data_IF_116882513514
#
_entry.id   IF_116882513514
#
_cell.length_a   1.000
_cell.length_b   1.000
_cell.length_c   1.000
_cell.angle_alpha   90.00
_cell.angle_beta   90.00
_cell.angle_gamma   90.00
#
_symmetry.space_group_name_H-M   'P 1'
#
loop_
_entity.id
_entity.type
_entity.pdbx_description
1 polymer ?
#
# COMPACT_ATOMS: atom_id res chain seq x y z
N UNK A 1 -15.11 50.67 -6.69
CA UNK A 1 -15.96 50.50 -7.59
C UNK A 1 -15.30 50.30 -9.10
N UNK A 2 -16.45 50.05 -9.96
CA UNK A 2 -16.06 48.94 -11.38
C UNK A 2 -16.63 50.63 -12.23
N UNK A 3 -17.39 51.42 -10.90
CA UNK A 3 -17.26 53.21 -11.77
C UNK A 3 -15.66 54.08 -11.25
N UNK A 4 -14.86 53.58 -10.87
CA UNK A 4 -13.57 54.27 -10.17
C UNK A 4 -12.80 54.40 -11.17
N UNK A 5 -11.83 55.72 -11.35
CA UNK A 5 -10.92 55.28 -12.06
C UNK A 5 -9.95 54.82 -12.45
N UNK A 6 -9.58 54.07 -13.37
CA UNK A 6 -8.93 53.17 -13.78
C UNK A 6 -7.18 52.93 -13.16
N UNK A 7 -6.86 54.23 -12.56
CA UNK A 7 -5.43 53.91 -11.15
C UNK A 7 -6.51 53.32 -10.21
N UNK A 8 -7.33 54.18 -9.48
CA UNK A 8 -7.86 53.06 -7.94
C UNK A 8 -8.19 51.75 -8.64
N UNK A 9 -8.29 51.10 -9.98
CA UNK A 9 -8.81 50.25 -10.19
C UNK A 9 -7.72 49.09 -9.76
N UNK A 10 -6.53 49.93 -10.69
CA UNK A 10 -5.16 49.18 -11.11
C UNK A 10 -4.35 49.12 -8.86
N UNK A 11 -4.68 49.86 -8.23
CA UNK A 11 -4.45 50.38 -6.74
C UNK A 11 -4.98 48.80 -6.04
N UNK A 12 -6.05 48.65 -6.21
CA UNK A 12 -6.96 48.08 -5.65
C UNK A 12 -6.86 46.60 -5.77
N UNK A 13 -6.71 45.90 -4.45
CA UNK A 13 -6.56 44.46 -4.79
C UNK A 13 -8.19 43.24 -4.64
N UNK A 14 -8.97 44.40 -4.61
CA UNK A 14 -10.39 43.90 -4.95
C UNK A 14 -11.06 45.23 -5.31
N UNK A 15 -11.76 45.02 -6.83
CA UNK A 15 -12.79 45.51 -7.44
C UNK A 15 -14.21 45.31 -7.55
N UNK A 16 -15.36 46.01 -6.61
CA UNK A 16 -16.25 45.93 -7.00
C UNK A 16 -17.10 46.18 -8.52
N UNK A 17 -17.11 45.17 -9.50
CA UNK A 17 -17.97 45.48 -10.83
C UNK A 17 -19.21 45.99 -10.84
N UNK A 18 -20.13 45.22 -9.85
CA UNK A 18 -21.50 45.82 -9.44
C UNK A 18 -21.54 47.21 -9.00
N UNK A 19 -21.09 47.72 -8.39
CA UNK A 19 -20.87 48.81 -7.52
C UNK A 19 -21.58 48.65 -6.33
N UNK A 20 -21.82 47.71 -6.00
CA UNK A 20 -23.20 47.55 -4.69
C UNK A 20 -22.14 47.01 -3.56
N UNK A 21 -21.78 47.44 -2.64
CA UNK A 21 -21.32 47.35 -1.11
C UNK A 21 -22.13 45.87 -0.29
N UNK A 22 -23.21 45.73 -0.90
CA UNK A 22 -23.92 44.15 -1.08
C UNK A 22 -22.74 42.81 -1.42
N UNK A 23 -21.90 43.01 -1.89
CA UNK A 23 -20.89 42.07 -2.98
C UNK A 23 -19.71 41.93 -1.96
N UNK A 24 -19.50 43.01 -1.28
CA UNK A 24 -18.33 43.19 -0.19
C UNK A 24 -18.62 42.16 0.78
N UNK A 25 -19.97 42.13 0.84
CA UNK A 25 -20.16 41.23 2.17
C UNK A 25 -20.35 39.99 1.90
N UNK A 26 -20.87 39.50 0.86
CA UNK A 26 -20.42 38.14 0.15
C UNK A 26 -19.31 37.53 0.23
N UNK A 27 -18.26 38.61 -0.72
CA UNK A 27 -17.00 38.05 -0.64
C UNK A 27 -15.94 38.24 0.51
N UNK A 28 -16.55 38.56 1.69
CA UNK A 28 -16.21 38.40 3.37
C UNK A 28 -17.09 37.12 4.07
N UNK A 29 -17.93 36.29 3.80
CA UNK A 29 -18.80 35.35 3.64
C UNK A 29 -17.93 34.11 3.58
N UNK A 30 -17.46 34.16 1.66
CA UNK A 30 -16.74 33.42 0.79
C UNK A 30 -15.29 33.67 1.45
N UNK A 31 -14.60 34.32 1.60
CA UNK A 31 -13.48 34.70 1.89
C UNK A 31 -13.12 33.83 3.75
N UNK A 32 -14.34 34.08 4.48
CA UNK A 32 -13.99 32.94 6.20
C UNK A 32 -14.33 31.59 5.34
N UNK A 33 -15.48 31.06 4.56
CA UNK A 33 -15.37 30.17 4.19
C UNK A 33 -14.44 29.18 3.68
N UNK A 34 -13.68 30.04 2.83
CA UNK A 34 -12.20 29.39 1.79
C UNK A 34 -11.19 29.11 2.92
N UNK A 35 -11.25 30.36 4.19
CA UNK A 35 -10.05 29.86 5.24
C UNK A 35 -10.35 28.67 6.30
N UNK A 36 -11.20 28.35 6.20
CA UNK A 36 -12.13 27.59 7.35
C UNK A 36 -11.61 26.31 6.60
N UNK A 37 -12.23 26.20 5.04
CA UNK A 37 -11.70 25.08 4.23
C UNK A 37 -10.43 24.51 4.78
N UNK A 38 -9.34 25.76 4.18
CA UNK A 38 -7.92 25.59 3.64
C UNK A 38 -7.38 24.67 5.72
N UNK A 39 -7.90 25.55 6.65
CA UNK A 39 -7.90 24.66 8.00
C UNK A 39 -8.41 23.51 8.06
N UNK A 40 -8.98 22.77 7.39
CA UNK A 40 -9.16 21.33 7.53
C UNK A 40 -8.45 20.49 7.03
N UNK A 41 -8.29 21.34 5.59
CA UNK A 41 -7.51 20.28 4.58
C UNK A 41 -6.23 20.31 4.98
N UNK A 42 -5.41 21.06 5.62
CA UNK A 42 -3.81 21.86 6.16
C UNK A 42 -4.32 20.32 7.60
N UNK A 43 -5.02 20.14 8.29
CA UNK A 43 -5.30 19.39 9.30
C UNK A 43 -5.25 18.15 8.71
N UNK A 44 -6.14 17.63 7.86
CA UNK A 44 -6.19 16.07 7.27
C UNK A 44 -4.47 16.07 6.66
N UNK A 45 -3.59 16.83 5.92
CA UNK A 45 -2.48 16.24 5.18
C UNK A 45 -1.38 16.36 6.24
N UNK A 46 -1.36 17.07 7.32
CA UNK A 46 -0.57 16.79 8.59
C UNK A 46 -0.73 15.70 9.21
N UNK A 47 -2.07 15.27 9.53
CA UNK A 47 -2.54 14.53 10.35
C UNK A 47 -2.14 13.03 9.13
N UNK A 48 -2.54 12.57 8.43
CA UNK A 48 -2.15 11.58 7.56
C UNK A 48 -0.47 11.01 7.10
N UNK A 49 0.17 12.45 6.95
CA UNK A 49 1.59 12.36 7.14
C UNK A 49 2.32 12.01 8.47
N UNK A 50 1.64 12.25 9.36
CA UNK A 50 2.25 12.41 10.47
C UNK A 50 2.06 10.85 11.10
N UNK A 51 0.64 10.17 10.70
CA UNK A 51 0.08 8.95 11.10
C UNK A 51 1.10 7.75 10.19
N UNK A 52 1.74 8.04 8.72
CA UNK A 52 2.30 7.23 8.12
C UNK A 52 3.78 7.62 8.55
N UNK A 53 4.37 8.46 8.97
CA UNK A 53 5.36 8.28 9.92
C UNK A 53 5.63 7.76 11.15
N UNK A 54 4.38 7.75 11.50
CA UNK A 54 4.62 6.64 13.06
C UNK A 54 4.60 5.60 12.72
N UNK A 55 3.52 4.72 11.51
CA UNK A 55 3.57 3.61 10.99
C UNK A 55 5.01 2.92 9.95
N UNK A 56 5.85 3.65 9.73
CA UNK A 56 7.22 3.30 9.74
C UNK A 56 7.94 3.10 10.68
N UNK A 57 8.19 4.53 11.56
CA UNK A 57 9.09 4.34 12.76
C UNK A 57 8.57 2.85 13.51
N UNK A 58 7.29 2.12 13.66
CA UNK A 58 7.06 1.20 14.47
C UNK A 58 7.48 0.41 13.78
N UNK A 59 7.44 0.18 12.47
CA UNK A 59 7.52 -1.08 11.11
C UNK A 59 9.69 -1.15 11.63
N UNK A 60 10.63 -0.17 12.06
CA UNK A 60 11.55 -0.35 11.75
C UNK A 60 12.04 -0.56 13.43
N UNK A 61 11.55 -0.13 14.42
CA UNK A 61 11.47 -0.71 16.18
C UNK A 61 10.92 -2.13 16.20
N UNK A 62 10.43 -2.64 16.00
CA UNK A 62 9.57 -3.80 16.19
C UNK A 62 10.15 -4.86 14.86
N UNK A 63 11.04 -4.62 14.12
CA UNK A 63 11.21 -5.38 12.73
C UNK A 63 10.30 -6.08 12.45
N UNK A 64 9.31 -5.22 11.86
CA UNK A 64 8.18 -6.27 11.29
C UNK A 64 8.74 -5.21 9.22
N UNK A 65 7.92 -6.32 8.80
CA UNK A 65 7.99 -6.25 7.57
C UNK A 65 6.95 -4.85 6.89
N UNK A 66 7.87 -4.38 5.96
CA UNK A 66 7.09 -2.83 5.92
C UNK A 66 5.76 -3.22 4.94
N UNK A 67 4.73 -2.53 5.38
CA UNK A 67 3.53 -2.60 4.88
C UNK A 67 3.26 -2.53 3.54
N UNK A 68 3.90 -1.46 2.99
CA UNK A 68 3.96 -0.63 1.24
C UNK A 68 5.74 -0.56 0.79
N UNK A 69 5.56 -0.99 -0.30
CA UNK A 69 6.91 -0.50 -0.88
C UNK A 69 7.29 1.27 -1.30
N UNK A 70 7.72 2.06 -0.93
CA UNK A 70 8.07 3.98 -1.16
C UNK A 70 7.18 4.18 -2.33
N UNK A 71 7.46 3.69 -3.30
CA UNK A 71 6.24 4.04 -4.55
C UNK A 71 5.10 3.61 -4.10
N UNK A 72 4.79 2.96 -3.36
CA UNK A 72 3.12 2.29 -3.39
C UNK A 72 2.99 3.52 -2.03
N UNK A 73 3.48 4.14 -1.54
CA UNK A 73 2.96 4.81 -0.65
C UNK A 73 2.86 6.59 -1.43
N UNK A 74 3.67 6.90 -2.62
CA UNK A 74 3.64 7.72 -3.09
C UNK A 74 2.42 7.50 -4.13
N UNK A 75 1.77 6.74 -4.28
CA UNK A 75 0.50 6.61 -5.64
C UNK A 75 0.22 6.89 -4.26
N UNK A 76 -0.27 6.02 -3.18
CA UNK A 76 -1.97 6.22 -2.39
C UNK A 76 -1.91 8.02 -1.87
N UNK A 77 -0.92 8.34 -1.44
CA UNK A 77 -0.73 9.90 -1.04
C UNK A 77 -1.42 10.96 -2.38
N UNK A 78 -0.82 10.48 -3.72
CA UNK A 78 -0.85 11.49 -4.71
C UNK A 78 -2.28 10.90 -5.44
N UNK A 79 -2.30 9.80 -5.39
CA UNK A 79 -3.95 9.16 -6.52
C UNK A 79 -4.97 9.07 -5.29
N UNK A 80 -5.25 8.32 -4.39
CA UNK A 80 -6.11 8.09 -3.46
C UNK A 80 -6.40 9.41 -2.38
N UNK A 81 -5.60 9.59 -1.71
CA UNK A 81 -6.21 10.68 -0.88
C UNK A 81 -6.14 12.04 -1.23
N UNK A 82 -5.16 12.51 -2.15
CA UNK A 82 -5.14 14.07 -2.60
C UNK A 82 -6.58 14.42 -3.63
N UNK A 83 -7.14 13.04 -4.13
CA UNK A 83 -8.27 13.42 -4.88
C UNK A 83 -9.86 13.39 -3.81
N UNK A 84 -9.65 12.81 -2.86
CA UNK A 84 -10.15 12.45 -1.43
C UNK A 84 -10.18 14.31 -1.06
N UNK A 85 -9.28 14.91 -1.12
CA UNK A 85 -9.20 15.95 -0.22
C UNK A 85 -9.97 17.21 -1.13
N UNK A 86 -9.71 16.99 -2.27
CA UNK A 86 -10.20 18.04 -3.14
C UNK A 86 -11.83 18.61 -3.01
N UNK A 87 -12.82 17.94 -2.84
CA UNK A 87 -14.29 18.29 -1.97
C UNK A 87 -14.28 19.26 -0.84
N UNK A 88 -13.21 19.30 0.10
CA UNK A 88 -12.98 20.07 1.12
C UNK A 88 -13.12 21.87 0.79
N UNK A 89 -12.44 21.79 -0.91
CA UNK A 89 -12.53 23.13 -1.22
C UNK A 89 -14.29 23.76 -1.56
N UNK A 90 -15.06 22.79 -1.56
CA UNK A 90 -16.21 22.90 -1.78
C UNK A 90 -16.81 22.90 -1.02
N UNK A 91 -17.16 22.65 0.12
CA UNK A 91 -17.50 22.38 1.56
C UNK A 91 -18.04 23.61 1.80
N UNK A 92 -19.90 23.98 2.19
CA UNK A 92 -20.51 24.95 2.62
C UNK A 92 -20.14 25.20 3.81
N UNK A 93 -20.47 26.67 3.94
CA UNK A 93 -19.99 27.53 5.40
C UNK A 93 -20.65 27.01 6.24
N UNK A 94 -20.04 26.99 7.05
CA UNK A 94 -20.90 26.88 8.94
C UNK A 94 -22.01 27.88 9.16
N UNK A 95 -23.18 27.07 9.60
CA UNK A 95 -24.12 27.91 9.94
C UNK A 95 -24.01 29.95 10.85
N UNK A 96 -22.94 29.53 11.15
CA UNK A 96 -22.31 30.44 12.35
C UNK A 96 -21.21 31.53 11.73
N UNK A 97 -20.89 31.06 10.56
CA UNK A 97 -19.67 31.51 9.76
C UNK A 97 -19.41 33.22 9.66
N UNK A 98 -20.77 33.96 10.02
CA UNK A 98 -21.00 35.35 9.46
C UNK A 98 -21.29 35.74 10.95
N UNK A 99 -21.80 35.07 11.73
CA UNK A 99 -21.66 35.54 13.06
C UNK A 99 -20.97 35.52 14.12
N UNK A 100 -20.14 34.94 14.03
CA UNK A 100 -18.58 35.09 14.97
C UNK A 100 -17.52 36.30 14.71
N UNK A 101 -16.60 36.65 15.99
CA UNK A 101 -16.00 37.47 15.38
C UNK A 101 -14.94 37.46 14.43
N UNK A 102 -14.24 38.50 13.50
CA UNK A 102 -13.19 38.52 12.83
C UNK A 102 -12.20 37.94 13.45
N UNK A 103 -11.16 36.96 13.11
CA UNK A 103 -10.43 36.41 13.70
C UNK A 103 -9.27 37.25 14.04
N UNK A 104 -8.32 37.13 15.01
CA UNK A 104 -7.27 37.83 15.23
C UNK A 104 -5.91 37.35 14.23
N UNK A 105 -5.40 38.32 13.86
CA UNK A 105 -4.25 38.21 12.91
C UNK A 105 -3.12 36.85 13.55
N UNK A 106 -3.08 36.94 14.65
CA UNK A 106 -2.06 35.81 15.06
C UNK A 106 -2.94 34.54 15.66
N UNK A 107 -4.29 33.97 14.90
CA UNK A 107 -4.80 33.22 15.32
C UNK A 107 -4.79 32.12 14.43
N UNK A 108 -3.91 31.41 14.61
CA UNK A 108 -3.72 29.98 14.01
C UNK A 108 -4.72 28.86 12.83
N UNK A 109 -4.46 28.60 11.82
CA UNK A 109 -4.88 28.39 10.73
C UNK A 109 -5.64 27.02 11.08
N UNK A 110 -5.29 26.09 12.52
CA UNK A 110 -5.64 24.82 12.36
C UNK A 110 -6.15 25.17 14.30
N UNK A 111 -7.44 25.37 14.21
CA UNK A 111 -8.17 25.55 15.72
C UNK A 111 -7.50 24.50 16.93
N UNK A 112 -6.91 24.76 17.76
CA UNK A 112 -5.99 24.33 18.78
C UNK A 112 -7.04 22.83 19.68
N UNK A 113 -8.37 23.44 19.76
CA UNK A 113 -9.33 22.19 20.15
C UNK A 113 -9.50 21.19 18.96
N UNK A 114 -9.43 21.31 17.81
CA UNK A 114 -9.41 20.32 16.99
C UNK A 114 -8.13 19.61 16.97
N UNK A 115 -7.08 20.58 17.13
CA UNK A 115 -5.45 19.20 17.00
C UNK A 115 -5.65 18.22 18.36
N UNK A 116 -6.06 19.12 19.53
CA UNK A 116 -6.12 17.66 20.69
C UNK A 116 -7.27 17.19 20.70
N UNK A 117 -8.14 17.06 20.31
CA UNK A 117 -9.29 16.59 20.07
C UNK A 117 -9.73 15.39 19.42
N UNK A 118 -9.52 15.38 18.08
CA UNK A 118 -9.33 15.21 17.00
C UNK A 118 -8.14 14.71 16.01
N UNK A 119 -7.12 15.43 16.00
CA UNK A 119 -5.43 14.81 14.85
C UNK A 119 -4.99 14.47 15.90
N UNK A 120 -4.71 14.51 17.78
CA UNK A 120 -3.90 13.85 18.34
C UNK A 120 -4.60 12.39 18.57
N UNK A 121 -6.03 12.40 18.96
CA UNK A 121 -6.14 10.80 18.70
C UNK A 121 -5.84 9.65 17.63
N UNK A 122 -6.42 10.60 16.32
CA UNK A 122 -6.13 9.99 15.13
C UNK A 122 -4.46 9.20 14.77
N UNK A 123 -3.74 9.82 15.58
CA UNK A 123 -2.48 9.46 15.20
C UNK A 123 -2.43 8.09 16.74
N UNK A 124 -2.52 7.95 17.46
CA UNK A 124 -2.69 6.48 18.02
C UNK A 124 -3.56 5.79 17.77
N UNK A 125 -4.52 6.01 16.86
CA UNK A 125 -5.20 4.98 16.30
C UNK A 125 -5.22 4.80 14.74
N UNK A 126 -4.87 5.46 14.16
CA UNK A 126 -4.16 4.92 12.85
C UNK A 126 -3.45 4.09 12.90
N UNK A 127 -1.78 4.21 13.33
CA UNK A 127 -1.21 3.43 13.44
C UNK A 127 -1.45 1.91 14.27
N UNK A 128 -2.34 2.01 14.98
CA UNK A 128 -2.26 0.78 15.85
C UNK A 128 -3.46 0.04 14.87
N UNK A 129 -4.18 0.58 14.03
CA UNK A 129 -5.01 -0.25 13.49
C UNK A 129 -4.48 -0.98 12.75
N UNK A 130 -3.77 0.11 11.56
CA UNK A 130 -3.40 -0.38 10.21
C UNK A 130 -2.11 -1.44 10.81
N UNK A 131 -0.98 -1.31 11.62
CA UNK A 131 -0.11 -2.53 11.68
C UNK A 131 -1.08 -3.83 12.32
N UNK A 132 -2.28 -3.63 13.22
CA UNK A 132 -2.81 -4.35 13.79
C UNK A 132 -3.96 -5.97 12.61
N UNK A 133 -3.98 -4.78 11.56
CA UNK A 133 -4.22 -5.58 10.03
C UNK A 133 -4.08 -6.16 9.70
N UNK A 134 -2.24 -5.60 9.41
CA UNK A 134 -1.34 -6.26 9.09
C UNK A 134 -0.76 -7.40 9.73
N UNK A 135 -0.58 -7.78 11.32
CA UNK A 135 0.25 -8.40 11.64
C UNK A 135 -0.94 -9.49 11.97
N UNK A 136 -2.38 -9.33 11.75
CA UNK A 136 -3.43 -10.41 11.35
C UNK A 136 -3.85 -10.94 10.47
N UNK A 137 -3.13 -9.81 9.26
CA UNK A 137 -2.39 -10.78 7.75
C UNK A 137 -1.50 -11.69 8.17
N UNK A 138 -0.51 -11.20 8.60
CA UNK A 138 0.73 -12.21 8.63
C UNK A 138 0.21 -13.42 9.55
N UNK A 139 -0.47 -13.28 10.73
CA UNK A 139 -0.60 -14.42 11.43
C UNK A 139 -1.21 -15.60 10.57
N UNK A 140 -2.18 -15.24 9.21
CA UNK A 140 -3.25 -16.00 8.95
C UNK A 140 -2.53 -16.95 7.36
N UNK A 141 -1.58 -16.28 7.17
CA UNK A 141 -0.69 -16.10 5.87
C UNK A 141 -0.14 -17.15 6.12
N UNK A 142 0.94 -16.53 6.84
CA UNK A 142 2.28 -17.11 6.83
C UNK A 142 2.67 -17.71 8.34
N UNK A 143 2.15 -16.86 9.68
CA UNK A 143 2.28 -17.50 11.13
C UNK A 143 3.58 -16.89 11.67
N UNK A 144 4.46 -16.06 10.90
CA UNK A 144 5.30 -15.31 11.21
C UNK A 144 5.18 -13.92 11.74
N UNK A 145 6.00 -12.87 12.44
CA UNK A 145 5.44 -11.50 12.52
C UNK A 145 6.94 -10.93 12.39
N UNK A 146 8.08 -11.18 12.68
CA UNK A 146 9.19 -10.57 12.08
C UNK A 146 9.65 -10.62 10.67
N UNK A 147 10.33 -9.47 10.35
CA UNK A 147 10.97 -9.61 8.97
C UNK A 147 12.03 -10.75 9.06
N UNK A 148 12.86 -10.56 9.48
CA UNK A 148 13.80 -11.81 9.79
C UNK A 148 13.45 -13.02 9.52
N UNK A 149 12.51 -13.64 10.57
CA UNK A 149 12.16 -14.64 10.92
C UNK A 149 10.97 -15.49 9.50
N UNK A 150 10.79 -14.42 8.47
CA UNK A 150 10.05 -14.46 7.64
C UNK A 150 10.89 -15.25 6.44
N UNK A 151 11.59 -14.51 6.59
CA UNK A 151 12.96 -14.37 5.63
C UNK A 151 14.09 -15.73 6.13
N UNK A 152 13.77 -16.32 7.36
CA UNK A 152 14.21 -17.72 7.45
C UNK A 152 13.05 -18.72 6.95
N UNK A 153 12.28 -18.28 6.78
CA UNK A 153 11.32 -19.44 6.55
C UNK A 153 11.55 -19.96 5.16
N UNK A 154 12.40 -19.62 4.16
CA UNK A 154 12.78 -19.23 2.64
C UNK A 154 13.94 -19.78 2.71
N UNK A 155 14.34 -20.97 2.52
CA UNK A 155 15.92 -21.44 1.89
C UNK A 155 16.27 -20.73 0.39
N UNK A 156 17.34 -19.84 0.63
CA UNK A 156 17.82 -19.47 -0.85
C UNK A 156 18.93 -20.27 -1.53
N UNK A 157 19.05 -20.10 -2.63
CA UNK A 157 20.00 -20.89 -3.58
C UNK A 157 20.73 -19.49 -4.54
N UNK A 158 22.23 -19.81 -4.57
CA UNK A 158 22.56 -18.74 -5.71
C UNK A 158 22.97 -19.49 -7.06
N UNK A 159 22.82 -18.63 -8.45
CA UNK A 159 23.15 -19.02 -9.24
C UNK A 159 24.65 -18.58 -9.93
N UNK A 160 25.15 -19.75 -10.01
CA UNK A 160 26.91 -18.98 -10.68
C UNK A 160 27.07 -19.69 -12.24
N UNK A 161 27.94 -18.79 -12.81
CA UNK A 161 28.65 -19.01 -14.33
C UNK A 161 29.75 -19.44 -13.30
N UNK A 162 30.28 -19.86 -15.03
CA UNK A 162 31.80 -20.26 -15.26
C UNK A 162 32.36 -21.15 -14.69
N UNK A 163 31.68 -22.24 -14.46
CA UNK A 163 31.94 -23.37 -13.76
C UNK A 163 31.65 -23.25 -12.25
N UNK A 164 30.93 -22.53 -11.86
CA UNK A 164 31.06 -22.03 -10.23
C UNK A 164 31.46 -21.32 -9.88
N UNK A 165 32.32 -20.30 -10.46
CA UNK A 165 33.69 -19.12 -10.09
C UNK A 165 32.69 -17.65 -9.60
N UNK A 166 31.93 -17.50 -10.77
CA UNK A 166 31.17 -15.81 -10.32
C UNK A 166 29.61 -16.45 -10.01
N UNK A 167 29.36 -15.67 -9.10
CA UNK A 167 27.76 -15.96 -8.41
C UNK A 167 26.84 -14.76 -8.08
N UNK A 168 25.74 -14.66 -8.94
CA UNK A 168 24.86 -13.69 -8.71
C UNK A 168 24.13 -13.13 -7.23
N UNK A 169 24.94 -12.26 -6.83
CA UNK A 169 24.03 -11.81 -5.48
C UNK A 169 22.76 -12.04 -5.03
N UNK A 170 22.22 -11.66 -5.84
CA UNK A 170 20.59 -11.93 -5.81
C UNK A 170 20.35 -13.69 -5.66
N UNK A 171 20.63 -14.07 -4.23
CA UNK A 171 19.61 -15.69 -4.28
C UNK A 171 18.49 -16.04 -4.19
N UNK A 172 17.90 -16.72 -4.87
CA UNK A 172 16.60 -16.71 -4.90
C UNK A 172 16.33 -17.88 -4.14
N UNK A 173 15.09 -17.58 -3.74
CA UNK A 173 14.45 -18.51 -2.67
C UNK A 173 13.76 -19.84 -3.32
N UNK A 174 14.29 -21.58 -3.31
CA UNK A 174 13.71 -22.47 -4.06
C UNK A 174 13.21 -23.03 -3.49
N UNK A 175 13.19 -23.07 -2.20
CA UNK A 175 11.98 -23.63 -1.25
C UNK A 175 11.54 -22.70 0.30
N UNK A 176 10.34 -22.44 0.31
CA UNK A 176 9.52 -21.50 1.24
C UNK A 176 8.69 -22.32 2.35
N UNK A 177 8.41 -22.61 3.37
CA UNK A 177 7.38 -23.08 4.60
C UNK A 177 6.54 -22.32 4.84
N UNK A 178 5.22 -22.46 5.07
CA UNK A 178 4.22 -21.35 6.03
C UNK A 178 3.41 -21.79 6.72
N UNK A 179 3.86 -21.82 8.28
CA UNK A 179 3.19 -22.40 9.44
C UNK A 179 2.14 -21.71 9.66
N UNK A 180 1.57 -20.91 9.32
CA UNK A 180 0.43 -20.96 9.83
C UNK A 180 -0.91 -21.84 8.51
N UNK A 181 -0.57 -22.09 7.31
CA UNK A 181 -1.03 -23.17 6.82
C UNK A 181 -0.84 -24.55 6.65
N UNK A 182 0.18 -24.30 7.23
CA UNK A 182 0.79 -26.23 7.63
C UNK A 182 1.18 -26.72 6.24
N UNK A 183 1.45 -25.81 5.13
CA UNK A 183 2.44 -25.86 3.60
C UNK A 183 3.02 -25.74 3.07
N UNK A 184 3.87 -26.05 3.13
CA UNK A 184 5.54 -25.96 2.18
C UNK A 184 4.62 -26.21 0.60
N UNK A 185 5.92 -25.15 -0.08
CA UNK A 185 5.57 -24.71 -1.24
C UNK A 185 5.41 -25.87 -2.52
N UNK A 186 6.25 -27.37 -2.12
CA UNK A 186 6.46 -28.53 -2.78
C UNK A 186 5.02 -29.39 -2.59
N UNK A 187 4.10 -29.43 -1.74
CA UNK A 187 3.01 -30.15 -1.36
C UNK A 187 1.60 -29.68 -1.41
N UNK A 188 1.10 -28.89 -1.78
CA UNK A 188 -0.51 -28.07 -2.19
C UNK A 188 -1.07 -29.06 -3.09
N UNK A 189 -2.09 -28.93 -2.83
CA UNK A 189 -3.30 -28.91 -3.33
C UNK A 189 -3.33 -27.71 -4.38
N UNK A 190 -3.40 -27.76 -5.64
CA UNK A 190 -3.19 -26.08 -6.04
C UNK A 190 -4.78 -26.04 -6.59
N UNK A 191 -4.89 -24.93 -5.99
CA UNK A 191 -6.06 -24.06 -6.25
C UNK A 191 -5.86 -22.90 -7.49
N UNK A 192 -7.05 -22.69 -7.92
CA UNK A 192 -7.22 -21.63 -9.65
C UNK A 192 -6.03 -20.63 -8.87
N UNK A 193 -6.21 -20.15 -7.73
CA UNK A 193 -4.90 -18.89 -7.45
C UNK A 193 -3.44 -19.26 -7.17
N UNK A 194 -3.49 -20.33 -7.34
CA UNK A 194 -1.72 -21.04 -7.45
C UNK A 194 -2.09 -21.88 -7.97
N UNK A 195 -2.12 -22.38 -9.04
CA UNK A 195 -1.60 -23.22 -9.70
C UNK A 195 -0.77 -23.25 -10.72
N UNK A 196 0.28 -23.81 -9.98
CA UNK A 196 1.92 -23.87 -10.54
C UNK A 196 2.35 -24.59 -11.76
N UNK A 197 1.62 -25.68 -11.72
CA UNK A 197 1.19 -26.79 -12.40
C UNK A 197 1.06 -25.81 -13.97
N UNK A 198 -0.27 -25.35 -13.94
CA UNK A 198 -0.78 -24.31 -15.63
C UNK A 198 0.67 -23.60 -15.41
N UNK A 199 0.66 -22.92 -14.27
CA UNK A 199 1.99 -21.43 -14.67
C UNK A 199 3.40 -22.22 -15.28
N UNK A 200 3.68 -23.57 -15.11
CA UNK A 200 4.67 -23.88 -15.40
C UNK A 200 5.04 -24.86 -16.96
N UNK A 201 3.21 -25.14 -16.65
CA UNK A 201 2.90 -25.77 -18.50
C UNK A 201 3.07 -24.66 -19.70
N UNK A 202 2.51 -23.72 -19.25
CA UNK A 202 2.33 -22.56 -19.90
C UNK A 202 3.86 -21.83 -20.14
N UNK A 203 4.73 -21.83 -18.99
CA UNK A 203 5.83 -20.99 -19.48
C UNK A 203 6.94 -22.31 -20.18
N UNK A 204 7.18 -23.94 -19.88
CA UNK A 204 7.99 -24.50 -20.32
C UNK A 204 7.08 -25.65 -21.36
N UNK A 205 5.77 -25.61 -21.92
CA UNK A 205 5.49 -26.51 -22.48
C UNK A 205 5.25 -27.89 -22.36
N UNK A 206 5.53 -28.10 -21.12
CA UNK A 206 6.21 -29.61 -20.48
C UNK A 206 4.97 -29.94 -19.07
N UNK A 207 4.02 -30.78 -19.28
CA UNK A 207 3.22 -30.95 -18.09
C UNK A 207 4.36 -31.12 -16.95
N UNK A 208 3.83 -30.10 -16.23
CA UNK A 208 3.93 -29.93 -14.44
C UNK A 208 4.20 -30.94 -13.52
N UNK A 209 3.07 -31.75 -13.86
CA UNK A 209 2.48 -33.19 -13.19
C UNK A 209 3.50 -34.47 -13.66
N UNK A 210 4.43 -34.28 -14.79
CA UNK A 210 5.20 -34.84 -15.46
C UNK A 210 6.40 -34.91 -14.34
N UNK A 211 6.95 -33.42 -13.96
CA UNK A 211 8.11 -32.82 -13.86
C UNK A 211 8.35 -32.96 -12.40
N UNK A 212 6.78 -32.88 -11.66
CA UNK A 212 6.68 -33.36 -10.42
C UNK A 212 7.00 -34.93 -10.20
N UNK A 213 6.90 -35.90 -11.30
CA UNK A 213 6.80 -37.41 -10.80
C UNK A 213 8.12 -37.59 -11.59
N UNK A 214 9.43 -37.13 -12.57
CA UNK A 214 10.02 -37.53 -12.70
C UNK A 214 11.64 -36.51 -11.61
N UNK A 215 11.03 -35.79 -10.97
CA UNK A 215 11.99 -34.63 -10.18
C UNK A 215 11.54 -34.53 -9.28
N UNK A 216 10.61 -34.82 -8.65
CA UNK A 216 9.78 -34.92 -7.04
C UNK A 216 10.33 -35.61 -6.10
N UNK A 217 10.42 -35.19 -4.83
CA UNK A 217 11.46 -35.00 -3.88
C UNK A 217 11.96 -36.22 -3.57
N UNK A 218 14.03 -36.66 -4.37
CA UNK A 218 14.81 -37.04 -3.63
C UNK A 218 14.81 -38.69 -4.55
N UNK A 219 15.39 -38.46 -5.92
CA UNK A 219 15.38 -39.61 -5.93
C UNK A 219 16.91 -39.21 -7.68
N UNK A 220 18.07 -39.69 -6.82
CA UNK A 220 19.26 -40.16 -7.44
C UNK A 220 20.18 -38.58 -8.31
N UNK A 221 20.07 -37.55 -8.01
CA UNK A 221 20.98 -36.08 -8.38
C UNK A 221 20.80 -35.21 -7.69
N UNK A 222 21.03 -34.59 -6.90
CA UNK A 222 20.76 -33.36 -6.15
C UNK A 222 20.93 -32.11 -6.74
N UNK A 223 20.12 -31.53 -7.24
CA UNK A 223 20.41 -30.45 -8.47
C UNK A 223 21.01 -29.10 -7.48
N UNK A 224 21.01 -29.41 -6.30
CA UNK A 224 21.63 -28.30 -5.28
C UNK A 224 22.83 -28.68 -4.18
N UNK A 225 23.64 -27.95 -4.13
CA UNK A 225 24.93 -28.62 -3.29
C UNK A 225 25.79 -27.12 -2.64
N UNK A 226 26.49 -27.53 -2.11
CA UNK A 226 27.18 -26.61 -1.18
C UNK A 226 28.13 -26.02 -2.41
N UNK A 227 28.44 -24.41 -2.37
CA UNK A 227 29.06 -23.98 -3.32
C UNK A 227 30.64 -23.76 -3.28
N UNK A 228 31.05 -24.27 -4.46
CA UNK A 228 32.32 -24.42 -4.48
C UNK A 228 33.37 -23.17 -3.58
N UNK A 229 34.28 -23.59 -2.68
CA UNK A 229 35.07 -22.87 -2.19
C UNK A 229 35.89 -21.49 -2.73
N UNK A 230 36.13 -21.92 -4.21
CA UNK A 230 36.61 -20.55 -5.10
C UNK A 230 35.54 -19.86 -5.28
N UNK A 231 33.87 -19.74 -5.18
CA UNK A 231 32.76 -19.08 -5.58
C UNK A 231 33.19 -18.09 -5.20
N UNK A 232 33.01 -16.89 -6.11
CA UNK A 232 33.04 -15.36 -5.41
C UNK A 232 31.56 -14.56 -5.99
N UNK A 233 31.16 -13.47 -5.20
CA UNK A 233 30.20 -12.42 -5.53
C UNK A 233 31.02 -12.04 -7.13
N UNK A 234 29.78 -11.07 -7.63
CA UNK A 234 30.49 -10.01 -8.94
C UNK A 234 31.32 -9.10 -8.44
N UNK A 235 31.62 -8.93 -7.54
CA UNK A 235 32.62 -8.06 -6.81
C UNK A 235 33.69 -8.40 -6.08
N UNK A 236 34.08 -10.03 -6.13
CA UNK A 236 34.84 -10.61 -5.76
C UNK A 236 34.89 -10.72 -4.64
N UNK A 237 34.44 -10.96 -4.05
CA UNK A 237 34.05 -11.13 -1.91
C UNK A 237 33.36 -12.51 -2.02
N UNK A 238 34.05 -13.42 -1.01
CA UNK A 238 33.73 -14.83 -0.92
C UNK A 238 32.16 -14.79 -0.07
N UNK A 239 31.71 -15.77 -0.70
CA UNK A 239 30.11 -16.50 -0.43
C UNK A 239 30.17 -16.85 0.88
N UNK A 240 28.63 -16.78 1.59
CA UNK A 240 28.69 -16.82 2.97
C UNK A 240 29.01 -18.69 3.11
N UNK A 241 28.97 -19.22 4.80
CA UNK A 241 30.21 -20.41 4.93
C UNK A 241 28.79 -21.68 4.48
N UNK A 242 27.54 -21.59 4.43
CA UNK A 242 26.72 -22.05 3.94
C UNK A 242 25.65 -21.86 3.20
N UNK A 243 25.99 -21.45 2.08
CA UNK A 243 25.65 -20.90 1.15
C UNK A 243 25.66 -22.05 0.34
N UNK A 244 24.17 -22.41 -0.80
CA UNK A 244 24.07 -23.01 -1.42
C UNK A 244 24.18 -22.73 -3.04
N UNK A 245 24.67 -23.46 -3.58
CA UNK A 245 24.47 -23.41 -5.32
C UNK A 245 23.74 -23.93 -5.87
N UNK A 246 23.56 -23.72 -6.69
CA UNK A 246 22.74 -24.90 -8.30
C UNK A 246 23.84 -25.47 -9.11
N UNK A 247 23.98 -26.46 -8.47
CA UNK A 247 25.02 -27.94 -9.25
C UNK A 247 25.26 -28.27 -10.35
N UNK A 248 24.20 -28.28 -11.40
CA UNK A 248 23.71 -28.40 -12.43
C UNK A 248 23.81 -27.34 -13.61
N UNK A 249 24.77 -27.28 -13.99
CA UNK A 249 24.78 -26.49 -15.36
C UNK A 249 24.82 -27.18 -16.31
N UNK A 250 24.66 -29.15 -15.84
CA UNK A 250 24.52 -30.10 -16.61
C UNK A 250 23.31 -30.20 -17.39
N UNK A 251 22.33 -29.42 -18.30
CA UNK A 251 22.22 -29.83 -19.16
C UNK A 251 23.12 -29.07 -20.36
N UNK A 252 23.40 -29.94 -21.56
CA UNK A 252 24.21 -28.94 -22.36
C UNK A 252 23.60 -28.05 -23.48
N UNK A 253 23.94 -27.26 -23.82
CA UNK A 253 23.44 -26.17 -24.69
C UNK A 253 22.87 -27.27 -26.20
N UNK A 254 21.82 -28.54 -25.66
CA UNK A 254 21.04 -28.50 -27.00
C UNK A 254 19.92 -27.99 -26.85
N UNK A 255 19.76 -27.06 -27.54
CA UNK A 255 18.84 -26.54 -28.41
C UNK A 255 17.42 -27.26 -28.34
N UNK A 256 16.42 -27.10 -26.90
CA UNK A 256 15.68 -27.81 -27.40
C UNK A 256 14.52 -26.91 -28.32
N UNK A 257 14.29 -27.75 -29.23
CA UNK A 257 13.36 -27.88 -30.35
C UNK A 257 12.18 -27.69 -30.11
N UNK A 258 11.27 -26.68 -29.62
CA UNK A 258 9.85 -26.53 -29.79
C UNK A 258 9.27 -27.81 -31.17
N UNK A 259 7.80 -28.00 -30.91
CA UNK A 259 7.37 -28.77 -31.07
C UNK A 259 6.99 -28.29 -32.83
N UNK A 260 7.80 -27.27 -33.01
CA UNK A 260 7.38 -25.86 -33.90
C UNK A 260 8.31 -25.99 -34.77
N UNK A 261 9.52 -26.69 -34.27
CA UNK A 261 10.93 -27.07 -35.18
C UNK A 261 12.28 -25.86 -34.42
N UNK A 262 11.11 -24.97 -33.59
CA UNK A 262 11.97 -23.44 -33.39
C UNK A 262 13.21 -23.99 -32.10
N UNK A 263 14.19 -23.24 -32.15
CA UNK A 263 15.37 -23.11 -30.79
C UNK A 263 14.78 -22.45 -29.81
N UNK A 264 14.02 -23.00 -28.54
CA UNK A 264 14.09 -22.28 -27.24
C UNK A 264 15.56 -22.21 -26.84
N UNK A 265 16.03 -20.74 -26.89
CA UNK A 265 17.43 -20.50 -26.18
C UNK A 265 17.25 -20.78 -24.50
N UNK A 266 18.33 -20.37 -23.80
CA UNK A 266 18.64 -20.54 -22.32
C UNK A 266 17.82 -21.14 -21.07
N UNK A 267 17.39 -22.29 -21.09
CA UNK A 267 16.30 -22.95 -20.07
C UNK A 267 16.85 -22.61 -18.94
N UNK A 268 18.13 -21.93 -18.48
CA UNK A 268 18.28 -21.65 -17.12
C UNK A 268 17.84 -20.24 -16.32
N UNK A 269 17.65 -19.37 -17.22
CA UNK A 269 16.80 -17.75 -17.00
C UNK A 269 15.10 -18.23 -16.40
N UNK A 270 14.61 -19.74 -17.69
CA UNK A 270 13.46 -19.35 -17.52
C UNK A 270 13.16 -20.30 -15.85
N UNK A 271 13.89 -21.30 -16.02
CA UNK A 271 13.67 -22.10 -14.23
C UNK A 271 13.93 -21.19 -13.13
N UNK A 272 15.04 -19.97 -13.66
CA UNK A 272 15.01 -18.83 -12.25
C UNK A 272 13.86 -17.97 -12.47
N UNK A 273 13.31 -17.26 -13.63
CA UNK A 273 12.01 -17.23 -13.70
C UNK A 273 10.67 -17.83 -13.49
N UNK A 274 10.83 -19.19 -13.91
CA UNK A 274 9.39 -19.96 -12.90
C UNK A 274 9.28 -20.04 -11.91
N UNK A 275 10.34 -20.42 -10.64
CA UNK A 275 10.85 -20.14 -9.48
C UNK A 275 10.60 -19.13 -8.96
N UNK A 276 10.49 -17.73 -9.14
CA UNK A 276 10.29 -16.64 -9.10
C UNK A 276 9.21 -15.81 -9.27
N UNK A 277 8.69 -15.74 -10.58
CA UNK A 277 7.07 -15.99 -10.80
C UNK A 277 5.79 -16.70 -10.09
N UNK A 278 6.56 -17.97 -9.83
CA UNK A 278 5.93 -18.76 -8.69
C UNK A 278 5.79 -18.14 -7.40
N UNK A 279 4.13 -17.57 -7.26
CA UNK A 279 4.28 -16.55 -6.14
C UNK A 279 4.57 -17.58 -5.18
N UNK A 280 5.47 -18.12 -4.39
CA UNK A 280 5.70 -19.09 -3.06
C UNK A 280 4.71 -18.44 -1.84
N UNK A 281 4.53 -19.36 -1.19
CA UNK A 281 3.46 -19.25 0.15
C UNK A 281 4.02 -17.98 1.30
N UNK A 282 5.33 -17.94 1.18
CA UNK A 282 5.83 -16.53 2.35
C UNK A 282 5.56 -15.50 1.05
N UNK A 283 5.67 -15.38 -0.06
CA UNK A 283 5.76 -14.15 -0.77
C UNK A 283 4.24 -13.63 -0.67
N UNK A 284 3.19 -14.71 -1.47
CA UNK A 284 1.93 -14.28 -1.91
C UNK A 284 1.67 -14.36 -0.13
N UNK A 285 1.60 -14.90 1.23
CA UNK A 285 0.95 -14.16 1.99
C UNK A 285 1.25 -13.16 2.79
N UNK A 286 2.79 -12.61 2.41
CA UNK A 286 3.46 -11.17 2.74
C UNK A 286 2.31 -10.22 2.20
N UNK A 287 2.13 -10.38 1.21
CA UNK A 287 1.95 -9.59 -0.32
C UNK A 287 0.23 -9.50 0.45
N UNK A 288 -0.13 -10.36 0.74
CA UNK A 288 -1.88 -10.17 1.36
C UNK A 288 -2.24 -9.42 2.55
N UNK A 289 -0.82 -9.87 3.54
CA UNK A 289 -0.86 -9.05 4.94
C UNK A 289 -0.54 -7.59 4.17
N UNK A 290 0.48 -7.29 3.50
CA UNK A 290 1.26 -5.81 2.67
C UNK A 290 -0.12 -5.34 2.04
N UNK A 291 -1.32 -5.67 1.88
CA UNK A 291 -2.30 -5.74 0.95
C UNK A 291 -3.36 -4.95 2.00
N UNK A 292 -3.49 -5.84 3.37
CA UNK A 292 -4.64 -5.44 4.36
C UNK A 292 -4.09 -4.41 5.65
N UNK A 293 -2.46 -4.17 5.12
CA UNK A 293 -2.10 -2.68 5.28
C UNK A 293 -2.92 -1.67 4.85
N UNK A 294 -2.17 -1.61 3.34
CA UNK A 294 -2.53 -0.73 2.73
C UNK A 294 -3.67 -0.66 2.38
N UNK A 295 -4.93 -1.26 2.25
CA UNK A 295 -6.26 -1.35 2.14
C UNK A 295 -6.60 -0.12 3.37
N UNK A 296 -6.68 -0.53 4.48
CA UNK A 296 -6.73 0.12 5.91
C UNK A 296 -6.41 1.43 6.10
N UNK A 297 -5.04 1.67 5.55
CA UNK A 297 -4.74 3.05 5.27
C UNK A 297 -6.13 3.74 4.87
N UNK A 298 -5.57 3.88 3.40
CA UNK A 298 -6.94 4.09 2.42
C UNK A 298 -8.40 4.09 3.13
N UNK A 299 -8.71 3.24 4.03
CA UNK A 299 -10.33 3.66 3.95
C UNK A 299 -10.04 4.44 5.36
N UNK A 300 -8.98 3.63 6.27
CA UNK A 300 -9.25 4.92 7.27
C UNK A 300 -8.73 6.32 7.29
N UNK A 301 -7.95 6.71 6.65
CA UNK A 301 -7.64 7.79 5.64
C UNK A 301 -8.74 9.19 5.05
N UNK A 302 -9.82 8.07 4.12
CA UNK A 302 -11.25 8.40 3.40
C UNK A 302 -12.30 8.99 4.67
N UNK A 303 -12.13 7.65 5.67
CA UNK A 303 -13.14 8.01 7.08
C UNK A 303 -12.45 9.02 7.88
N UNK A 304 -11.42 9.29 8.33
CA UNK A 304 -10.95 10.45 8.74
C UNK A 304 -11.53 12.02 7.91
N UNK A 305 -11.35 11.89 6.90
CA UNK A 305 -11.53 12.83 6.19
C UNK A 305 -12.80 13.20 6.48
N UNK A 306 -13.58 12.49 6.09
CA UNK A 306 -15.45 12.71 6.43
C UNK A 306 -15.75 13.27 7.66
N UNK A 307 -14.62 12.66 8.79
CA UNK A 307 -14.70 13.24 9.74
C UNK A 307 -14.62 14.66 10.61
N UNK A 308 -13.39 15.00 9.70
CA UNK A 308 -12.94 16.50 9.56
C UNK A 308 -13.91 17.35 8.66
N UNK A 309 -14.72 16.78 7.78
CA UNK A 309 -16.22 17.96 7.07
C UNK A 309 -16.16 18.61 7.50
N UNK A 310 -16.82 18.32 9.15
CA UNK A 310 -17.72 19.57 9.83
C UNK A 310 -17.52 18.69 11.32
N UNK A 311 -17.89 20.16 12.25
CA UNK A 311 -17.80 19.94 13.74
C UNK A 311 -19.24 18.83 13.98
N UNK A 312 -20.14 18.89 13.17
CA UNK A 312 -21.48 18.14 13.17
C UNK A 312 -21.35 16.73 13.16
N UNK A 313 -22.20 16.18 13.55
CA UNK A 313 -21.87 14.42 13.70
C UNK A 313 -21.77 13.87 12.23
N UNK A 314 -21.14 13.02 11.73
CA UNK A 314 -20.87 12.63 10.34
C UNK A 314 -22.28 11.65 9.60
N UNK A 315 -23.71 11.22 10.56
CA UNK A 315 -24.43 10.44 10.36
C UNK A 315 -25.16 11.87 9.61
N UNK A 316 -25.35 12.90 10.05
CA UNK A 316 -26.06 14.48 9.85
C UNK A 316 -25.51 14.61 8.55
N UNK A 317 -24.28 14.80 8.26
CA UNK A 317 -23.39 15.81 7.26
C UNK A 317 -23.18 14.75 6.32
N UNK A 318 -23.01 13.32 6.29
CA UNK A 318 -22.32 12.30 4.82
C UNK A 318 -23.20 12.91 3.34
N UNK A 319 -24.19 13.17 3.51
CA UNK A 319 -24.43 13.37 2.39
C UNK A 319 -25.36 14.46 1.57
N UNK A 320 -24.36 15.86 2.58
CA UNK A 320 -24.99 17.42 2.82
C UNK A 320 -24.16 17.40 1.81
N UNK A 321 -23.05 17.33 1.16
CA UNK A 321 -22.26 17.74 0.30
C UNK A 321 -21.97 16.33 -0.77
N UNK A 322 -22.87 16.15 -1.93
CA UNK A 322 -22.81 15.46 -3.37
C UNK A 322 -21.29 15.05 -3.75
N UNK A 323 -20.76 16.43 -4.08
CA UNK A 323 -19.12 16.34 -4.55
C UNK A 323 -18.48 15.29 -3.84
N UNK A 324 -18.36 15.91 -2.27
CA UNK A 324 -17.47 15.23 -1.72
C UNK A 324 -18.07 13.23 -1.68
N UNK A 325 -18.96 13.31 -1.63
CA UNK A 325 -19.37 11.56 -1.83
C UNK A 325 -18.90 11.52 -3.44
N UNK A 326 -19.43 11.95 -4.59
CA UNK A 326 -18.85 11.80 -5.63
C UNK A 326 -16.47 11.22 -5.57
N UNK A 327 -16.05 12.26 -4.65
CA UNK A 327 -15.22 11.72 -4.61
C UNK A 327 -14.32 11.11 -4.15
N UNK A 328 -15.05 10.65 -2.96
CA UNK A 328 -15.04 9.47 -1.88
C UNK A 328 -15.22 8.30 -2.80
N UNK A 329 -16.10 7.78 -3.81
CA UNK A 329 -16.36 6.87 -4.59
C UNK A 329 -15.15 6.88 -5.34
N UNK A 330 -14.90 7.81 -5.74
CA UNK A 330 -13.85 7.60 -6.90
C UNK A 330 -12.74 7.09 -6.62
N UNK A 331 -12.28 8.19 -5.16
CA UNK A 331 -10.90 7.41 -4.43
C UNK A 331 -11.03 5.70 -4.02
N UNK A 332 -12.06 5.43 -3.58
CA UNK A 332 -12.37 4.07 -3.08
C UNK A 332 -12.26 3.20 -4.62
N UNK A 333 -13.24 3.86 -5.91
CA UNK A 333 -12.84 3.02 -6.72
C UNK A 333 -11.86 2.99 -7.26
N UNK A 334 -10.58 3.54 -6.95
CA UNK A 334 -9.24 3.98 -7.39
C UNK A 334 -8.43 2.60 -6.58
N UNK A 335 -8.90 2.71 -5.57
CA UNK A 335 -8.48 1.62 -4.54
C UNK A 335 -8.41 0.33 -4.71
N UNK A 336 -9.92 -0.42 -5.23
CA UNK A 336 -10.40 -1.64 -5.74
C UNK A 336 -9.87 -1.42 -6.90
N UNK A 337 -9.45 -0.42 -8.06
CA UNK A 337 -8.86 -1.08 -9.51
C UNK A 337 -7.16 -1.13 -9.47
N UNK A 338 -6.33 -0.46 -8.33
CA UNK A 338 -4.90 -1.45 -7.83
C UNK A 338 -5.24 -2.33 -7.46
N UNK A 339 -5.96 -2.84 -6.30
CA UNK A 339 -5.95 -3.92 -5.29
C UNK A 339 -6.37 -5.25 -6.88
N UNK A 340 -7.22 -5.28 -7.41
CA UNK A 340 -7.87 -6.30 -8.05
C UNK A 340 -7.61 -6.17 -9.69
N UNK A 341 -6.95 -5.51 -10.44
CA UNK A 341 -6.42 -5.49 -11.88
C UNK A 341 -4.98 -6.04 -11.69
N UNK A 342 -5.21 -7.08 -12.06
CA UNK A 342 -3.89 -8.42 -11.96
C UNK A 342 -2.49 -7.14 -12.61
N UNK A 343 -2.36 -6.46 -13.59
CA UNK A 343 -1.14 -5.66 -14.21
C UNK A 343 -0.99 -4.65 -13.09
N UNK A 344 -1.84 -3.99 -12.71
CA UNK A 344 -1.64 -2.95 -11.53
C UNK A 344 -1.11 -3.27 -10.29
N UNK A 345 -1.36 -4.56 -9.78
CA UNK A 345 -1.30 -5.54 -8.07
C UNK A 345 -0.17 -6.01 -8.65
N UNK A 346 0.40 -6.62 -9.36
CA UNK A 346 1.74 -6.74 -10.00
C UNK A 346 2.84 -5.93 -9.43
N UNK A 347 2.48 -4.76 -10.00
CA UNK A 347 3.25 -3.47 -9.95
C UNK A 347 3.58 -3.00 -8.60
N UNK A 348 2.36 -2.90 -7.54
CA UNK A 348 2.87 -2.63 -6.33
C UNK A 348 2.78 -3.87 -5.42
N UNK A 349 3.41 -4.80 -5.96
CA UNK A 349 3.80 -6.27 -4.99
C UNK A 349 2.16 -6.19 -3.79
N UNK A 350 1.34 -6.01 -4.69
CA UNK A 350 -0.36 -6.42 -3.55
C UNK A 350 -0.81 -7.55 -4.66
N UNK A 351 -2.16 -8.50 -3.73
CA UNK A 351 -2.48 -9.55 -4.02
C UNK A 351 -4.22 -9.24 -3.32
N UNK A 352 -4.98 -9.81 -4.11
CA UNK A 352 -6.22 -9.67 -3.88
C UNK A 352 -6.85 -10.19 -2.87
N UNK A 353 -7.89 -9.21 -1.73
CA UNK A 353 -8.02 -9.20 -0.48
C UNK A 353 -9.02 -10.57 -0.37
N UNK A 354 -9.63 -11.10 0.20
CA UNK A 354 -10.90 -12.08 0.55
C UNK A 354 -11.45 -11.21 0.94
N UNK A 355 -13.27 -11.60 1.29
CA UNK A 355 -13.89 -11.19 1.90
C UNK A 355 -13.75 -10.77 3.31
N UNK A 356 -13.30 -11.52 4.45
CA UNK A 356 -13.11 -11.57 5.34
C UNK A 356 -11.50 -10.32 5.72
N UNK A 357 -10.89 -10.96 4.83
CA UNK A 357 -9.62 -9.58 5.02
C UNK A 357 -10.01 -8.24 4.62
N UNK A 358 -10.81 -8.02 3.69
CA UNK A 358 -11.62 -6.67 3.47
C UNK A 358 -12.33 -6.39 4.56
N UNK A 359 -13.29 -7.01 5.33
CA UNK A 359 -14.14 -6.26 6.24
C UNK A 359 -13.41 -6.34 7.37
N UNK A 360 -12.14 -7.20 7.97
CA UNK A 360 -11.61 -6.32 8.96
C UNK A 360 -10.73 -4.93 9.21
N UNK A 361 -10.07 -4.55 7.38
CA UNK A 361 -10.00 -2.81 7.21
C UNK A 361 -11.30 -2.24 7.25
N UNK A 362 -12.13 -2.60 7.06
CA UNK A 362 -13.23 -1.96 7.37
C UNK A 362 -13.98 -1.53 8.81
N UNK A 363 -13.49 -2.68 9.69
CA UNK A 363 -14.11 -2.64 11.12
C UNK A 363 -12.51 -1.28 11.72
N UNK A 364 -11.37 -1.90 10.86
CA UNK A 364 -10.36 -1.00 11.02
C UNK A 364 -11.00 0.84 11.26
N UNK A 365 -11.50 1.22 9.34
CA UNK A 365 -11.57 2.79 9.44
C UNK A 365 -12.51 3.43 10.16
N UNK A 366 -13.59 1.91 10.80
CA UNK A 366 -15.02 2.57 11.40
C UNK A 366 -14.59 2.44 12.97
N UNK A 367 -13.81 1.82 13.61
CA UNK A 367 -12.88 2.73 14.73
C UNK A 367 -12.45 4.03 14.63
N UNK A 368 -11.84 4.83 14.04
CA UNK A 368 -11.34 5.71 13.55
C UNK A 368 -12.99 7.41 13.46
N UNK A 369 -13.57 6.92 13.16
CA UNK A 369 -14.85 7.15 13.05
C UNK A 369 -15.54 7.62 14.24
N UNK A 370 -15.87 6.16 15.08
CA UNK A 370 -16.30 6.00 16.45
C UNK A 370 -15.72 6.81 17.34
N UNK A 371 -14.29 7.59 17.40
CA UNK A 371 -13.37 7.95 18.28
C UNK A 371 -13.68 9.49 17.92
N UNK A 372 -13.45 9.77 16.66
CA UNK A 372 -13.75 11.21 16.47
C UNK A 372 -15.11 11.74 16.85
N UNK A 373 -16.00 10.97 16.45
CA UNK A 373 -17.34 11.27 16.58
C UNK A 373 -17.62 11.12 18.24
N UNK A 374 -16.79 10.27 18.53
CA UNK A 374 -16.70 10.28 20.29
C UNK A 374 -16.14 11.46 20.77
N UNK A 375 -14.89 12.49 20.41
CA UNK A 375 -14.78 13.26 20.65
C UNK A 375 -15.69 14.46 20.13
N UNK A 376 -16.05 14.90 19.17
CA UNK A 376 -17.07 15.40 18.70
C UNK A 376 -18.17 15.90 19.95
N UNK A 377 -18.57 14.84 20.04
CA UNK A 377 -20.15 14.88 21.06
C UNK A 377 -19.11 14.89 22.44
N UNK A 378 -17.80 14.81 23.02
CA UNK A 378 -17.34 15.52 23.97
C UNK A 378 -16.88 16.93 24.12
N UNK A 379 -17.00 17.46 22.93
CA UNK A 379 -16.35 18.94 22.54
C UNK A 379 -18.21 19.56 21.74
N UNK A 380 -18.95 19.03 21.98
CA UNK A 380 -20.70 19.56 22.14
C UNK A 380 -21.30 20.21 23.38
N UNK A 381 -20.86 18.70 23.95
CA UNK A 381 -21.22 19.02 25.91
C UNK A 381 -20.13 19.54 26.63
#
# INVERSE_FOLDING_TARGET
MGSGTVVAGHAADVTLRSDRLADMVAAVEEGRRAFANIGKIVSYWMSANIGELWINVAVVFFNLPKPWETMNQLVLGLAATSFGVFPLCFEPAEATVMRDAPRARNDSVVHPRIWRWIVVPFWLVFPTVTIGAMLLGLSWHVGEYRGQKIAELCSFAYTCREGGKTCIMNAKPYMCSCLALGTEQWGRKQTEQNNFAAQFEASSGISGASYSRQFGPWDTQEPLGPCSSESTNEFGEALPENARCWLTWAMQPEELVGADGRTTGDFGMVYENLLLDAKNCVRQGTMLAKTMGWNTILLTELAFLQCLRSPQSLLQTFTRNKTALVFLCVSVAIGVFIIYTPVVNTFFDLAPLGFFSFAITWIGAASVVVLAEGAKWLLRR
#
